data_IF_424496293733
#
_entry.id   IF_424496293733
#
_cell.length_a   1.000
_cell.length_b   1.000
_cell.length_c   1.000
_cell.angle_alpha   90.00
_cell.angle_beta   90.00
_cell.angle_gamma   90.00
#
_symmetry.space_group_name_H-M   'P 1'
#
loop_
_entity.id
_entity.type
_entity.pdbx_description
1 polymer ?
#
# COMPACT_ATOMS: atom_id res chain seq x y z
N UNK A 1 4.42 -15.81 22.68
CA UNK A 1 4.81 -15.32 21.03
C UNK A 1 5.78 -14.03 21.34
N UNK A 2 6.22 -12.94 20.29
CA UNK A 2 7.46 -12.08 20.76
C UNK A 2 6.47 -11.17 19.97
N UNK A 3 6.00 -9.96 20.82
CA UNK A 3 5.64 -9.29 19.77
C UNK A 3 6.56 -8.15 18.76
N UNK A 4 5.90 -7.43 17.87
CA UNK A 4 6.29 -6.62 17.11
C UNK A 4 6.85 -5.32 18.34
N UNK A 5 7.98 -5.05 18.11
CA UNK A 5 8.75 -3.50 18.45
C UNK A 5 7.68 -2.48 17.91
N UNK A 6 6.72 -1.83 18.99
CA UNK A 6 5.94 -0.78 18.59
C UNK A 6 6.73 0.40 17.47
N UNK A 7 7.81 0.63 17.57
CA UNK A 7 8.32 1.92 16.72
C UNK A 7 8.45 1.14 15.30
N UNK A 8 8.96 -0.56 15.14
CA UNK A 8 8.55 -0.95 14.00
C UNK A 8 7.32 -0.83 13.51
N UNK A 9 6.14 -1.20 14.13
CA UNK A 9 5.37 -1.27 13.21
C UNK A 9 4.84 0.27 12.72
N UNK A 10 4.76 1.37 13.89
CA UNK A 10 4.87 2.59 13.45
C UNK A 10 5.75 3.10 12.09
N UNK A 11 7.07 2.36 11.65
CA UNK A 11 7.65 2.60 10.97
C UNK A 11 7.26 1.64 9.40
N UNK A 12 6.77 1.12 9.54
CA UNK A 12 5.86 -0.13 8.94
C UNK A 12 5.08 0.89 8.23
N UNK A 13 3.65 0.62 8.92
CA UNK A 13 2.57 1.58 8.87
C UNK A 13 2.64 3.46 8.27
N UNK A 14 3.53 4.10 8.25
CA UNK A 14 4.01 5.20 7.95
C UNK A 14 4.55 4.95 6.73
N UNK A 15 5.66 3.84 6.76
CA UNK A 15 6.15 3.66 5.77
C UNK A 15 5.12 3.33 4.47
N UNK A 16 4.08 2.53 4.75
CA UNK A 16 3.06 2.28 4.03
C UNK A 16 2.07 3.29 3.27
N UNK A 17 1.64 4.09 4.03
CA UNK A 17 1.07 5.48 3.70
C UNK A 17 2.14 5.97 2.80
N UNK A 18 3.39 5.86 2.88
CA UNK A 18 4.43 7.67 2.55
C UNK A 18 4.17 6.72 0.91
N UNK A 19 4.41 5.29 0.47
CA UNK A 19 3.93 5.03 -0.95
C UNK A 19 3.03 4.74 -1.26
N UNK A 20 1.81 4.69 -0.90
CA UNK A 20 0.28 4.87 -1.34
C UNK A 20 0.54 6.65 -1.70
N UNK A 21 0.87 7.07 -1.02
CA UNK A 21 0.79 8.64 -1.04
C UNK A 21 1.54 9.30 -2.45
N UNK A 22 3.38 8.37 -2.39
CA UNK A 22 4.10 8.91 -3.38
C UNK A 22 3.45 8.13 -5.12
N UNK A 23 2.38 6.88 -4.90
CA UNK A 23 1.85 6.82 -5.89
C UNK A 23 0.79 7.47 -6.34
N UNK A 24 0.42 7.52 -5.34
CA UNK A 24 -1.56 8.76 -6.10
C UNK A 24 -0.48 10.11 -6.25
N UNK A 25 0.49 10.82 -5.71
CA UNK A 25 0.72 11.90 -6.57
C UNK A 25 1.76 11.60 -7.68
N UNK A 26 2.50 10.59 -7.90
CA UNK A 26 2.52 10.51 -8.96
C UNK A 26 1.92 10.23 -10.34
N UNK A 27 0.83 9.56 -9.83
CA UNK A 27 -0.22 8.85 -10.94
C UNK A 27 -0.98 10.29 -11.06
N UNK A 28 -1.42 11.00 -10.31
CA UNK A 28 -2.00 12.65 -10.92
C UNK A 28 -0.80 13.17 -11.71
N UNK A 29 0.47 13.32 -11.29
CA UNK A 29 0.93 14.39 -11.99
C UNK A 29 1.02 13.51 -13.63
N UNK A 30 1.82 11.75 -13.92
CA UNK A 30 1.21 11.40 -15.32
C UNK A 30 0.12 11.62 -15.83
N UNK A 31 -1.00 11.54 -15.22
CA UNK A 31 -2.42 12.18 -15.91
C UNK A 31 -2.30 13.65 -16.08
N UNK A 32 -1.49 14.70 -16.26
CA UNK A 32 -1.12 15.80 -16.37
C UNK A 32 -2.76 16.72 -15.41
N UNK A 33 -2.85 15.83 -13.90
CA UNK A 33 -3.86 16.03 -13.20
C UNK A 33 -3.17 17.22 -11.98
N UNK A 34 -4.12 18.05 -11.91
CA UNK A 34 -3.64 19.14 -10.87
C UNK A 34 -3.62 18.11 -9.50
N UNK A 35 -2.26 18.72 -8.63
CA UNK A 35 -2.43 18.04 -7.00
C UNK A 35 -2.66 19.48 -6.35
N UNK A 36 -3.42 20.40 -6.57
CA UNK A 36 -3.48 21.81 -5.95
C UNK A 36 -5.01 20.78 -5.48
N UNK A 37 -4.99 20.71 -4.12
CA UNK A 37 -6.87 20.68 -3.85
C UNK A 37 -6.81 19.31 -3.06
N UNK A 38 -8.48 18.65 -3.01
CA UNK A 38 -8.25 17.28 -2.14
C UNK A 38 -8.62 16.28 -3.25
N UNK A 39 -8.26 16.81 -4.91
CA UNK A 39 -8.88 15.30 -5.38
C UNK A 39 -7.75 14.20 -5.39
N UNK A 40 -6.65 14.34 -5.47
CA UNK A 40 -5.95 12.97 -5.19
C UNK A 40 -6.23 12.16 -3.99
N UNK A 41 -6.96 12.81 -2.84
CA UNK A 41 -7.70 12.05 -1.92
C UNK A 41 -8.45 11.27 -1.94
N UNK A 42 -9.40 11.35 -3.22
CA UNK A 42 -10.34 10.24 -4.04
C UNK A 42 -9.47 8.97 -4.47
N UNK A 43 -8.15 8.91 -4.51
CA UNK A 43 -7.73 7.84 -4.82
C UNK A 43 -6.23 7.49 -3.21
N UNK A 44 -6.00 8.38 -2.62
CA UNK A 44 -4.98 7.75 -1.70
C UNK A 44 -5.57 7.66 -0.20
N UNK A 45 -6.92 8.24 -0.19
CA UNK A 45 -7.57 7.89 1.16
C UNK A 45 -8.15 6.08 1.08
N UNK A 46 -8.84 5.45 0.15
CA UNK A 46 -9.78 4.84 -0.69
C UNK A 46 -8.28 3.27 -0.51
N UNK A 47 -7.10 3.84 -0.57
CA UNK A 47 -6.36 2.46 -0.94
C UNK A 47 -5.56 2.63 0.16
N UNK A 48 -5.32 3.26 1.27
CA UNK A 48 -4.64 3.59 2.34
C UNK A 48 -6.06 2.53 3.51
N UNK A 49 -7.14 2.80 3.73
CA UNK A 49 -8.07 2.45 4.01
C UNK A 49 -7.90 0.54 3.80
N UNK A 50 -7.91 0.63 2.15
CA UNK A 50 -8.17 -0.89 1.66
C UNK A 50 -6.84 -1.85 2.30
N UNK A 51 -6.37 -1.17 2.04
CA UNK A 51 -4.56 -1.74 2.81
C UNK A 51 -4.58 -2.24 4.00
N UNK A 52 -5.19 -1.01 5.17
CA UNK A 52 -5.22 -0.95 6.47
C UNK A 52 -6.02 -1.91 6.51
N UNK A 53 -6.99 -2.43 5.81
CA UNK A 53 -8.10 -3.43 6.11
C UNK A 53 -7.77 -4.65 5.69
N UNK A 54 -6.91 -4.64 4.99
CA UNK A 54 -5.94 -6.22 4.57
C UNK A 54 -5.05 -6.80 4.45
N UNK A 55 -3.66 -5.87 4.69
CA UNK A 55 -2.47 -6.07 5.10
C UNK A 55 -2.59 -6.93 6.48
N UNK A 56 -3.51 -6.35 7.63
CA UNK A 56 -3.10 -7.72 8.87
C UNK A 56 -3.34 -8.62 8.86
N UNK A 57 -4.76 -9.20 7.73
CA UNK A 57 -5.04 -10.93 7.43
C UNK A 57 -3.93 -11.37 7.06
N UNK A 58 -3.19 -10.75 6.12
CA UNK A 58 -1.99 -11.64 5.69
C UNK A 58 -0.44 -11.35 6.54
N UNK A 59 -0.71 -10.96 7.45
CA UNK A 59 0.13 -11.23 8.79
C UNK A 59 1.49 -9.66 8.29
N UNK A 60 1.11 -8.79 7.84
CA UNK A 60 2.40 -8.01 7.49
C UNK A 60 2.78 -7.07 8.30
N UNK A 61 2.04 -6.88 9.04
CA UNK A 61 2.13 -6.97 10.54
C UNK A 61 3.08 -7.79 11.87
N UNK A 62 3.42 -8.63 11.28
CA UNK A 62 3.44 -9.92 12.52
C UNK A 62 5.15 -9.71 12.39
N UNK A 63 5.80 -10.19 13.70
CA UNK A 63 7.24 -10.32 13.80
C UNK A 63 8.03 -11.65 12.64
N UNK A 64 6.76 -12.30 12.64
CA UNK A 64 7.31 -13.71 11.75
C UNK A 64 7.31 -13.36 10.38
N UNK A 65 6.79 -12.32 10.25
CA UNK A 65 6.70 -12.08 8.46
C UNK A 65 7.70 -10.66 8.46
N UNK A 66 7.67 -9.92 8.94
CA UNK A 66 8.58 -8.40 9.15
C UNK A 66 10.21 -9.07 9.23
N UNK A 67 9.99 -9.97 10.03
CA UNK A 67 11.99 -9.93 9.90
C UNK A 67 12.36 -10.73 9.16
N UNK A 68 11.50 -11.48 8.06
CA UNK A 68 11.81 -12.94 7.18
C UNK A 68 11.65 -11.95 5.68
N UNK A 69 12.41 -11.44 5.08
CA UNK A 69 12.62 -10.57 3.93
C UNK A 69 12.70 -11.66 2.54
N UNK A 70 12.31 -13.24 2.58
CA UNK A 70 11.72 -14.11 1.98
C UNK A 70 10.21 -14.46 2.22
N UNK A 71 9.63 -13.04 2.71
CA UNK A 71 8.29 -13.42 3.46
C UNK A 71 7.52 -12.11 2.36
N UNK A 72 8.38 -11.43 1.95
CA UNK A 72 8.08 -10.03 0.87
C UNK A 72 6.47 -10.67 -0.06
N UNK A 73 7.01 -11.73 -0.68
CA UNK A 73 5.55 -12.05 -1.76
C UNK A 73 4.72 -11.80 -0.98
N UNK A 74 4.31 -12.05 -0.02
CA UNK A 74 3.07 -12.13 0.87
C UNK A 74 2.05 -10.97 0.26
N UNK A 75 2.56 -9.96 -0.40
CA UNK A 75 2.07 -8.52 -0.80
C UNK A 75 1.41 -8.82 -2.00
N UNK A 76 1.90 -9.89 -3.17
CA UNK A 76 1.06 -9.93 -4.00
C UNK A 76 0.01 -10.62 -3.53
N UNK A 77 -0.87 -11.32 -2.60
CA UNK A 77 -2.36 -11.75 -2.53
C UNK A 77 -2.90 -10.89 -2.08
N UNK A 78 -1.80 -10.24 -0.88
CA UNK A 78 -2.57 -8.69 -0.31
C UNK A 78 -2.91 -8.13 -1.36
N UNK A 79 -2.67 -7.61 -2.49
CA UNK A 79 -2.80 -6.33 -3.08
C UNK A 79 -3.79 -6.51 -4.07
N UNK A 80 -3.77 -8.40 -4.84
CA UNK A 80 -5.00 -8.47 -5.41
C UNK A 80 -6.45 -8.54 -4.83
N UNK A 81 -6.31 -8.43 -3.27
CA UNK A 81 -7.22 -7.84 -2.40
C UNK A 81 -7.85 -6.33 -2.07
N UNK A 82 -6.63 -5.58 -2.07
CA UNK A 82 -6.74 -4.63 -1.35
C UNK A 82 -7.41 -3.48 -2.76
N UNK A 83 -6.97 -3.96 -3.91
CA UNK A 83 -6.92 -3.18 -4.58
C UNK A 83 -8.50 -2.76 -5.44
N UNK A 84 -9.24 -3.92 -5.68
CA UNK A 84 -10.49 -4.34 -5.56
C UNK A 84 -11.44 -3.27 -4.69
N UNK A 85 -11.09 -3.50 -3.81
CA UNK A 85 -11.77 -2.95 -2.44
C UNK A 85 -11.39 -1.57 -2.25
N UNK A 86 -10.15 -0.72 -2.72
CA UNK A 86 -9.72 0.80 -2.77
C UNK A 86 -10.45 0.88 -4.29
N UNK A 87 -10.29 0.21 -5.39
CA UNK A 87 -11.43 1.03 -6.46
C UNK A 87 -12.84 1.21 -6.07
N UNK A 88 -13.19 0.02 -5.36
CA UNK A 88 -14.52 0.26 -5.17
C UNK A 88 -14.98 1.07 -3.89
N UNK A 89 -13.85 1.53 -3.12
CA UNK A 89 -14.28 2.42 -2.04
C UNK A 89 -13.90 4.01 -2.85
N UNK A 90 -13.46 4.04 -4.04
CA UNK A 90 -12.98 5.12 -4.62
C UNK A 90 -14.44 5.21 -5.55
N UNK A 91 -15.16 4.19 -6.00
CA UNK A 91 -16.01 4.22 -7.15
C UNK A 91 -17.61 5.14 -6.32
N UNK A 92 -17.42 4.49 -4.77
CA UNK A 92 -18.44 5.17 -3.78
C UNK A 92 -18.38 6.49 -3.56
N UNK A 93 -16.89 6.73 -3.35
CA UNK A 93 -16.78 8.02 -2.64
C UNK A 93 -17.03 8.90 -3.95
N UNK A 94 -16.53 8.77 -5.37
CA UNK A 94 -16.78 9.98 -6.47
C UNK A 94 -18.55 9.42 -7.34
N UNK A 95 -19.17 8.97 -6.67
CA UNK A 95 -20.82 8.21 -7.17
C UNK A 95 -20.45 7.77 -9.03
N UNK A 96 -19.32 7.50 -9.68
CA UNK A 96 -19.04 7.10 -10.36
C UNK A 96 -18.71 5.47 -11.02
N UNK A 97 -19.01 4.58 -12.17
CA UNK A 97 -18.25 3.33 -12.22
C UNK A 97 -17.33 2.72 -12.04
N UNK A 98 -16.78 1.88 -11.84
CA UNK A 98 -15.52 1.30 -11.69
C UNK A 98 -14.61 1.64 -12.96
N UNK A 99 -13.72 1.87 -12.97
CA UNK A 99 -12.79 1.38 -14.26
C UNK A 99 -11.90 0.37 -13.88
N UNK A 100 -11.73 -0.58 -14.69
CA UNK A 100 -10.84 -1.81 -14.50
C UNK A 100 -9.36 -1.60 -15.02
N UNK A 101 -9.14 -0.73 -16.19
CA UNK A 101 -8.15 -0.38 -16.46
C UNK A 101 -7.39 0.08 -15.68
N UNK A 102 -8.03 1.32 -14.43
CA UNK A 102 -7.29 2.09 -13.45
C UNK A 102 -6.77 1.22 -12.27
N UNK A 103 -7.68 0.22 -12.21
CA UNK A 103 -7.47 -0.93 -11.05
C UNK A 103 -6.60 -1.93 -11.54
N UNK A 104 -6.30 -2.01 -12.56
CA UNK A 104 -4.88 -3.15 -13.30
C UNK A 104 -3.79 -2.40 -13.27
N UNK A 105 -4.15 -0.94 -13.63
CA UNK A 105 -3.05 -0.47 -13.60
C UNK A 105 -1.94 0.22 -12.54
N UNK A 106 -3.04 0.84 -11.72
CA UNK A 106 -2.69 1.21 -9.37
C UNK A 106 -2.61 -0.53 -9.01
N UNK A 107 -3.31 -1.46 -9.02
CA UNK A 107 -3.12 -2.52 -8.71
C UNK A 107 -1.34 -3.59 -8.84
N UNK A 108 -1.02 -3.01 -10.23
CA UNK A 108 0.61 -3.41 -10.58
C UNK A 108 1.77 -2.57 -9.98
N UNK A 109 1.22 -1.43 -10.18
CA UNK A 109 2.05 -0.14 -10.00
C UNK A 109 2.60 -0.24 -8.34
N UNK A 110 0.95 -0.59 -7.80
CA UNK A 110 1.38 -0.53 -6.02
C UNK A 110 2.07 -1.80 -5.71
N UNK A 111 1.55 -3.08 -6.21
CA UNK A 111 2.34 -4.33 -6.20
C UNK A 111 4.09 -4.09 -6.43
N UNK A 112 4.19 -3.83 -6.97
CA UNK A 112 5.79 -3.27 -7.59
C UNK A 112 6.40 -1.78 -6.14
N UNK A 113 5.49 -1.01 -5.86
CA UNK A 113 6.07 -0.19 -5.19
C UNK A 113 6.31 -0.81 -3.82
N UNK A 114 4.93 -1.45 -3.24
CA UNK A 114 5.43 -2.15 -1.79
C UNK A 114 6.43 -3.15 -2.25
N UNK A 115 6.61 -3.95 -3.05
CA UNK A 115 7.65 -4.91 -2.78
C UNK A 115 9.07 -4.30 -2.78
N UNK A 116 9.13 -3.34 -3.45
CA UNK A 116 10.33 -2.44 -3.32
C UNK A 116 10.56 -2.22 -2.00
N UNK A 117 9.53 -1.48 -1.68
CA UNK A 117 9.95 -1.12 -0.08
C UNK A 117 9.91 -1.74 0.91
N UNK A 118 9.26 -2.74 1.08
CA UNK A 118 9.18 -4.05 1.72
C UNK A 118 10.74 -4.84 2.13
N UNK A 119 11.56 -4.59 0.53
CA UNK A 119 12.33 -5.25 -0.24
C UNK A 119 13.54 -4.20 1.08
N UNK A 120 13.49 -3.10 0.60
CA UNK A 120 14.26 -1.70 1.54
C UNK A 120 13.97 -2.20 2.92
N UNK A 121 12.98 -2.24 3.73
CA UNK A 121 13.10 -2.55 5.46
C UNK A 121 13.54 -3.53 5.22
N UNK A 122 13.29 -4.87 5.26
CA UNK A 122 14.17 -5.89 5.52
C UNK A 122 15.76 -5.58 5.02
N UNK A 123 16.22 -5.26 4.00
CA UNK A 123 17.99 -5.23 3.99
C UNK A 123 18.42 -4.03 5.08
N UNK A 124 17.37 -3.09 5.64
CA UNK A 124 17.44 -2.41 6.50
C UNK A 124 17.85 -2.12 7.94
N UNK A 125 16.90 -3.34 8.23
CA UNK A 125 16.53 -3.84 10.00
C UNK A 125 17.45 -5.01 9.57
N UNK A 126 17.59 -5.67 8.55
CA UNK A 126 19.15 -6.81 8.67
C UNK A 126 20.23 -5.82 9.15
N UNK A 127 20.37 -4.77 8.52
CA UNK A 127 21.83 -4.33 9.39
C UNK A 127 21.76 -3.31 10.49
N UNK A 128 20.63 -3.93 11.52
CA UNK A 128 20.51 -3.40 12.51
C UNK A 128 20.25 -4.41 13.77
N UNK A 129 20.39 -5.27 13.65
CA UNK A 129 20.42 -6.82 14.80
C UNK A 129 21.70 -7.54 14.24
#
# INVERSE_FOLDING_TARGET
>A
MRSLKKSTLIGLVIGDGLVVLAITLFGFESHNQSLTGLRWMSTFLPVVLAWGLIAPWFGLYQPQVVNRPWQVWRILPTLILATPLAVFLRSLWLGRPIIWVFALVLGGILMLAFFIWRLIWAFASGRQG
#
